data_IF_148037097733
#
_entry.id   IF_148037097733
#
_cell.length_a   1.000
_cell.length_b   1.000
_cell.length_c   1.000
_cell.angle_alpha   90.00
_cell.angle_beta   90.00
_cell.angle_gamma   90.00
#
_symmetry.space_group_name_H-M   'P 1'
#
loop_
_entity.id
_entity.type
_entity.pdbx_description
1 polymer ?
#
# COMPACT_ATOMS: atom_id res chain seq x y z
N UNK A 1 5.36 -6.34 -16.29
CA UNK A 1 5.18 -5.50 -15.37
C UNK A 1 6.04 -6.17 -14.09
N UNK A 2 6.43 -5.09 -13.55
CA UNK A 2 7.88 -5.48 -12.25
C UNK A 2 6.49 -5.52 -11.35
N UNK A 3 5.65 -6.51 -11.11
CA UNK A 3 4.90 -6.46 -9.81
C UNK A 3 5.65 -5.94 -8.67
N UNK A 4 6.50 -7.04 -8.15
CA UNK A 4 7.79 -6.51 -6.87
C UNK A 4 7.88 -4.85 -7.09
N UNK A 5 8.03 -4.22 -7.74
CA UNK A 5 8.65 -3.38 -7.28
C UNK A 5 6.75 -2.40 -6.90
N UNK A 6 6.12 -2.92 -7.47
CA UNK A 6 4.74 -1.97 -6.46
C UNK A 6 4.26 -2.63 -5.31
N UNK A 7 4.59 -3.62 -4.86
CA UNK A 7 4.88 -4.12 -3.76
C UNK A 7 5.52 -3.85 -2.50
N UNK A 8 7.18 -3.27 -2.99
CA UNK A 8 7.82 -2.74 -2.32
C UNK A 8 7.51 -1.11 -1.90
N UNK A 9 6.83 -0.69 -2.94
CA UNK A 9 6.16 0.64 -2.91
C UNK A 9 5.25 0.58 -1.71
N UNK A 10 4.48 -0.64 -1.73
CA UNK A 10 3.09 -0.12 -0.84
C UNK A 10 3.49 -0.77 0.48
N UNK A 11 4.70 -1.57 0.60
CA UNK A 11 5.36 -1.67 1.61
C UNK A 11 6.28 -0.75 2.59
N UNK A 12 6.53 -0.04 1.56
CA UNK A 12 7.37 1.54 1.91
C UNK A 12 6.29 2.56 2.55
N UNK A 13 5.20 2.84 1.88
CA UNK A 13 4.12 3.54 2.15
C UNK A 13 3.91 3.25 3.70
N UNK A 14 3.29 2.02 4.33
CA UNK A 14 2.82 1.54 5.69
C UNK A 14 4.00 1.90 6.28
N UNK A 15 5.29 1.42 5.77
CA UNK A 15 6.42 1.73 6.93
C UNK A 15 6.44 2.96 7.44
N UNK A 16 6.51 4.51 6.43
CA UNK A 16 6.59 5.90 6.72
C UNK A 16 5.72 6.17 7.83
N UNK A 17 4.27 5.16 7.50
CA UNK A 17 2.82 5.54 7.79
C UNK A 17 3.59 5.17 9.57
N UNK A 18 3.99 3.76 10.07
CA UNK A 18 4.26 3.67 11.06
C UNK A 18 5.33 4.41 11.85
N UNK A 19 6.60 4.64 11.06
CA UNK A 19 7.30 5.71 11.59
C UNK A 19 6.32 7.57 11.96
N UNK A 20 5.51 7.75 11.31
CA UNK A 20 4.58 8.71 11.89
C UNK A 20 4.31 8.92 12.62
N UNK A 21 3.50 7.23 13.23
CA UNK A 21 2.79 6.86 14.60
C UNK A 21 2.84 6.92 15.60
N UNK A 22 4.88 6.64 15.64
CA UNK A 22 5.61 6.18 16.39
C UNK A 22 6.08 7.63 16.84
N UNK A 23 6.83 8.62 15.98
CA UNK A 23 7.38 9.43 16.54
C UNK A 23 6.71 10.77 17.01
N UNK A 24 5.56 10.64 17.36
CA UNK A 24 4.70 11.17 17.95
C UNK A 24 4.47 13.14 17.05
N UNK A 25 5.10 12.71 15.68
CA UNK A 25 5.03 13.89 15.07
C UNK A 25 3.84 14.25 14.51
N UNK A 26 3.49 15.45 15.01
CA UNK A 26 2.12 16.47 14.40
C UNK A 26 2.17 16.18 13.00
N UNK A 27 2.19 15.21 12.31
CA UNK A 27 1.62 14.94 11.11
C UNK A 27 0.39 15.11 10.65
N UNK A 28 -0.37 15.74 9.83
CA UNK A 28 -1.54 15.59 9.63
C UNK A 28 -2.33 14.16 9.85
N UNK A 29 -3.63 14.13 10.44
CA UNK A 29 -4.14 12.72 10.73
C UNK A 29 -4.84 12.73 9.08
N UNK A 30 -4.85 13.30 8.29
CA UNK A 30 -5.19 13.31 6.87
C UNK A 30 -3.23 12.73 5.91
N UNK A 31 -2.13 12.88 6.64
CA UNK A 31 -1.02 11.93 5.91
C UNK A 31 -0.81 10.79 6.04
N UNK A 32 -1.02 10.57 7.66
CA UNK A 32 -1.48 9.42 7.71
C UNK A 32 -2.45 8.11 7.12
N UNK A 33 -3.46 9.07 7.30
CA UNK A 33 -4.54 8.30 6.30
C UNK A 33 -4.11 7.88 4.49
N UNK A 34 -3.90 9.11 3.88
CA UNK A 34 -3.09 8.97 2.86
C UNK A 34 -2.07 7.76 2.87
N UNK A 35 -1.04 8.11 3.22
CA UNK A 35 0.04 7.11 3.39
C UNK A 35 -0.62 5.36 3.59
N UNK A 36 -1.71 5.33 4.62
CA UNK A 36 -2.32 3.82 4.74
C UNK A 36 -3.24 3.25 3.71
N UNK A 37 -4.13 4.33 3.14
CA UNK A 37 -4.73 4.01 2.00
C UNK A 37 -4.19 3.91 0.95
N UNK A 38 -3.34 4.82 0.25
CA UNK A 38 -2.90 4.15 -0.69
C UNK A 38 -1.89 3.13 -0.84
N UNK A 39 -1.34 2.51 0.17
CA UNK A 39 -0.57 1.18 0.19
C UNK A 39 -1.55 0.13 0.60
N UNK A 40 -2.83 0.44 0.88
CA UNK A 40 -3.82 -0.50 1.09
C UNK A 40 -4.21 -0.99 -0.75
N UNK A 41 -4.75 -0.17 -1.30
CA UNK A 41 -4.92 0.38 -2.82
C UNK A 41 -3.73 -0.60 -3.82
N UNK A 42 -3.04 -0.30 -3.37
CA UNK A 42 -1.73 -1.08 -4.20
C UNK A 42 -1.72 -2.44 -4.00
N UNK A 43 -1.97 -2.80 -3.02
CA UNK A 43 -1.99 -4.56 -2.69
C UNK A 43 -2.94 -4.72 -3.12
N UNK A 44 -4.36 -4.22 -3.22
CA UNK A 44 -5.72 -4.71 -3.93
C UNK A 44 -5.72 -4.83 -5.40
N UNK A 45 -5.02 -3.59 -6.04
CA UNK A 45 -4.82 -3.70 -7.26
C UNK A 45 -3.76 -5.14 -7.85
N UNK A 46 -2.67 -5.27 -6.98
CA UNK A 46 -1.70 -6.34 -7.15
C UNK A 46 -2.59 -7.75 -6.81
N UNK A 47 -3.37 -8.08 -6.15
CA UNK A 47 -4.34 -9.11 -5.95
C UNK A 47 -5.06 -9.05 -7.17
N UNK A 48 -5.77 -8.45 -7.71
CA UNK A 48 -6.88 -8.39 -9.03
C UNK A 48 -6.33 -8.50 -9.93
N UNK A 49 -4.96 -7.91 -10.20
CA UNK A 49 -4.13 -8.35 -11.60
C UNK A 49 -3.43 -9.82 -11.05
N UNK A 50 -3.43 -10.04 -10.38
CA UNK A 50 -2.41 -11.47 -9.98
C UNK A 50 -3.94 -12.82 -10.19
N UNK A 51 -5.10 -12.25 -9.49
CA UNK A 51 -6.21 -13.33 -10.02
C UNK A 51 -6.78 -13.14 -11.36
N UNK A 52 -6.49 -12.10 -11.83
CA UNK A 52 -6.99 -12.20 -13.70
C UNK A 52 -5.69 -13.03 -14.61
N UNK A 53 -4.47 -12.78 -13.79
CA UNK A 53 -3.30 -13.92 -14.32
C UNK A 53 -3.63 -14.44 -14.17
N UNK A 54 -4.09 -15.55 -13.14
CA UNK A 54 -4.35 -16.72 -12.86
C UNK A 54 -5.42 -17.10 -13.14
N UNK A 55 -6.16 -16.67 -13.97
CA UNK A 55 -7.30 -17.04 -14.71
C UNK A 55 -8.80 -17.58 -13.57
N UNK A 56 -8.80 -17.07 -12.62
CA UNK A 56 -9.90 -17.45 -12.27
C UNK A 56 -11.03 -16.03 -12.77
N UNK A 57 -11.87 -16.58 -13.70
CA UNK A 57 -13.20 -16.45 -13.69
C UNK A 57 -14.51 -16.75 -12.94
N UNK A 58 -14.50 -15.53 -12.63
CA UNK A 58 -15.55 -15.30 -10.96
C UNK A 58 -17.01 -16.38 -11.11
#
# INVERSE_FOLDING_TARGET
>A
MNLEKYHELAAYLKHLADIQKSEGRDYSIVDHKLLVTTSAAIEQLLMEIKDCMEGKEQ
#
